data_IF_575030726225
#
_entry.id   IF_575030726225
#
_cell.length_a   1.000
_cell.length_b   1.000
_cell.length_c   1.000
_cell.angle_alpha   90.00
_cell.angle_beta   90.00
_cell.angle_gamma   90.00
#
_symmetry.space_group_name_H-M   'P 1'
#
loop_
_entity.id
_entity.type
_entity.pdbx_description
1 polymer ?
#
# COMPACT_ATOMS: atom_id res chain seq x y z
N UNK A 1 -4.68 7.74 -25.97
CA UNK A 1 -5.35 7.59 -24.57
C UNK A 1 -4.34 7.05 -23.53
N UNK A 2 -3.81 7.43 -22.96
CA UNK A 2 -2.81 7.12 -21.65
C UNK A 2 -3.93 6.48 -20.52
N UNK A 3 -4.05 5.02 -20.63
CA UNK A 3 -4.67 4.59 -19.44
C UNK A 3 -4.26 5.57 -17.73
N UNK A 4 -5.41 5.51 -17.51
CA UNK A 4 -5.14 6.35 -16.32
C UNK A 4 -4.74 5.37 -15.00
N UNK A 5 -3.50 5.29 -15.09
CA UNK A 5 -2.65 4.50 -14.48
C UNK A 5 -2.98 4.52 -12.83
N UNK A 6 -3.21 3.90 -12.29
CA UNK A 6 -4.17 3.86 -10.73
C UNK A 6 -2.97 4.21 -9.83
N UNK A 7 -2.32 5.53 -9.38
CA UNK A 7 -1.14 6.07 -8.53
C UNK A 7 -1.34 5.13 -7.37
N UNK A 8 -1.92 4.40 -6.86
CA UNK A 8 -2.13 3.66 -5.77
C UNK A 8 -2.80 2.40 -5.93
N UNK A 9 -2.16 1.66 -5.36
CA UNK A 9 -2.63 0.16 -5.70
C UNK A 9 -3.13 -0.76 -3.99
N UNK A 10 -4.11 -1.43 -4.12
CA UNK A 10 -4.16 -2.59 -2.90
C UNK A 10 -3.57 -4.29 -3.56
N UNK A 11 -3.55 -4.73 -3.05
CA UNK A 11 -3.78 -6.11 -3.30
C UNK A 11 -2.79 -6.88 -1.98
N UNK A 12 -3.09 -8.40 -2.58
CA UNK A 12 -2.34 -9.76 -2.00
C UNK A 12 -1.47 -9.66 -2.78
N UNK A 13 -0.07 -10.20 -1.90
CA UNK A 13 1.26 -10.62 -2.48
C UNK A 13 1.30 -11.57 -3.31
N UNK A 14 1.20 -11.62 -4.24
CA UNK A 14 0.73 -13.39 -5.27
C UNK A 14 2.29 -14.03 -5.29
N UNK A 15 3.07 -13.75 -4.88
CA UNK A 15 5.18 -14.05 -4.58
C UNK A 15 5.74 -13.38 -3.53
N UNK A 16 6.19 -13.73 -2.37
CA UNK A 16 7.25 -13.88 -1.49
C UNK A 16 8.42 -12.65 -1.90
N UNK A 17 8.46 -12.37 -3.40
CA UNK A 17 9.12 -11.68 -4.24
C UNK A 17 9.02 -10.17 -3.96
N UNK A 18 8.50 -9.16 -3.51
CA UNK A 18 8.27 -7.81 -3.35
C UNK A 18 9.03 -7.40 -2.26
N UNK A 19 9.80 -6.37 -2.39
CA UNK A 19 10.74 -6.06 -0.54
C UNK A 19 9.62 -4.79 -1.00
N UNK A 20 9.89 -4.82 0.43
CA UNK A 20 9.24 -3.26 1.67
C UNK A 20 9.95 -2.24 1.06
N UNK A 21 9.18 -0.93 0.62
CA UNK A 21 9.95 0.26 0.68
C UNK A 21 9.96 1.30 2.22
N UNK A 22 9.38 0.50 2.75
CA UNK A 22 9.26 1.58 4.14
C UNK A 22 10.27 2.17 4.95
N UNK A 23 10.25 2.23 5.57
CA UNK A 23 11.30 2.91 6.41
C UNK A 23 11.72 1.79 7.14
N UNK A 24 13.48 2.18 7.44
CA UNK A 24 14.26 1.14 8.60
C UNK A 24 13.14 1.12 10.15
N UNK A 25 13.41 -0.35 9.89
CA UNK A 25 13.79 -1.77 9.99
C UNK A 25 13.47 -2.86 8.77
N UNK A 26 12.28 -2.14 8.35
CA UNK A 26 11.37 -3.06 7.30
C UNK A 26 11.96 -2.60 6.42
N UNK A 27 12.68 -1.55 5.80
CA UNK A 27 12.79 -1.44 4.37
C UNK A 27 14.10 -2.67 3.67
N UNK A 28 13.64 -3.18 2.87
CA UNK A 28 14.15 -4.28 1.87
C UNK A 28 14.05 -5.56 1.93
N UNK A 29 13.15 -5.85 3.71
CA UNK A 29 12.61 -6.98 3.63
C UNK A 29 11.16 -7.48 2.66
N UNK A 30 11.14 -9.25 3.00
CA UNK A 30 9.85 -9.71 2.19
C UNK A 30 8.82 -9.15 2.49
N UNK A 31 8.09 -9.01 1.64
CA UNK A 31 6.43 -9.03 1.57
C UNK A 31 5.50 -10.83 1.56
N UNK A 32 5.08 -11.36 2.32
CA UNK A 32 4.82 -12.97 2.28
C UNK A 32 3.99 -13.08 1.60
N UNK A 33 3.68 -14.18 0.63
CA UNK A 33 2.67 -14.49 0.29
C UNK A 33 1.35 -14.33 0.40
N UNK A 34 0.40 -14.19 -0.22
CA UNK A 34 -1.13 -13.65 0.67
C UNK A 34 -1.12 -12.64 1.52
N UNK A 35 -0.29 -11.95 2.02
CA UNK A 35 -0.16 -10.65 2.77
C UNK A 35 -0.20 -9.35 2.03
N UNK A 36 -1.09 -8.99 2.76
CA UNK A 36 -1.64 -7.23 2.34
C UNK A 36 -0.78 -6.35 2.16
N UNK A 37 -0.40 -6.10 0.91
CA UNK A 37 0.41 -5.05 0.59
C UNK A 37 -0.16 -3.65 -0.02
N UNK A 38 0.74 -2.30 0.26
CA UNK A 38 0.13 -1.34 -0.93
C UNK A 38 1.11 -0.80 -1.77
N UNK A 39 0.68 -0.76 -2.97
CA UNK A 39 1.92 -0.01 -4.07
C UNK A 39 1.59 1.28 -4.50
N UNK A 40 2.84 1.50 -4.58
CA UNK A 40 2.79 3.55 -5.18
C UNK A 40 2.89 3.31 -6.67
N UNK A 41 2.31 3.97 -7.52
CA UNK A 41 2.70 3.82 -8.50
C UNK A 41 4.65 4.75 -8.70
N UNK A 42 5.50 4.41 -9.47
CA UNK A 42 6.69 5.01 -9.72
C UNK A 42 7.04 4.94 -10.78
N UNK A 43 7.50 6.17 -11.21
CA UNK A 43 7.91 6.57 -12.74
C UNK A 43 9.74 6.73 -12.80
N UNK A 44 10.37 5.89 -13.41
CA UNK A 44 11.82 6.40 -13.21
C UNK A 44 12.27 7.03 -14.55
N UNK A 45 13.34 7.72 -14.78
CA UNK A 45 13.79 8.47 -15.89
C UNK A 45 13.52 8.21 -17.48
N UNK A 46 13.41 6.73 -17.50
CA UNK A 46 13.17 6.15 -18.65
C UNK A 46 11.87 5.72 -18.73
N UNK A 47 10.63 6.54 -18.73
CA UNK A 47 9.26 5.80 -18.67
C UNK A 47 8.98 4.57 -18.18
N UNK A 48 9.91 3.98 -17.02
CA UNK A 48 9.61 2.68 -17.39
C UNK A 48 8.63 3.16 -15.93
N UNK A 49 7.67 2.42 -15.51
CA UNK A 49 6.49 2.30 -14.26
C UNK A 49 6.65 1.31 -13.42
N UNK A 50 6.64 0.90 -12.15
CA UNK A 50 6.39 0.05 -11.67
C UNK A 50 5.90 0.38 -10.12
N UNK A 51 5.15 -0.79 -9.56
CA UNK A 51 4.88 -0.34 -8.03
C UNK A 51 5.80 -0.37 -7.10
N UNK A 52 5.88 0.48 -6.50
CA UNK A 52 7.28 0.44 -5.13
C UNK A 52 6.32 0.18 -3.73
N UNK A 53 6.11 -1.80 -3.71
CA UNK A 53 5.62 -2.34 -2.89
C UNK A 53 5.79 -2.01 -1.14
N UNK A 54 5.28 -2.11 -0.48
CA UNK A 54 5.22 -1.97 1.03
C UNK A 54 4.19 -2.90 1.81
N UNK A 55 4.46 -3.39 2.86
CA UNK A 55 3.60 -3.96 4.28
C UNK A 55 2.45 -3.02 4.30
N UNK A 56 1.61 -3.44 4.68
CA UNK A 56 0.20 -2.31 5.00
C UNK A 56 0.96 -1.88 6.59
N UNK A 57 0.93 -2.40 7.14
CA UNK A 57 1.87 -1.59 8.72
C UNK A 57 3.28 -0.69 8.20
N UNK A 58 3.59 -0.59 6.89
CA UNK A 58 4.59 -0.08 7.03
C UNK A 58 4.27 1.37 5.61
N UNK A 59 2.95 1.67 5.46
CA UNK A 59 2.27 2.62 5.04
C UNK A 59 2.31 3.99 6.04
N UNK A 60 2.63 5.34 5.96
CA UNK A 60 3.14 6.14 7.37
C UNK A 60 1.64 7.37 6.94
N UNK A 61 0.95 8.02 8.30
CA UNK A 61 0.17 9.07 7.44
C UNK A 61 0.62 10.06 6.03
N UNK A 62 1.51 10.28 5.96
CA UNK A 62 2.50 10.93 5.01
C UNK A 62 1.87 10.13 3.71
N UNK A 63 1.50 8.75 3.48
CA UNK A 63 1.34 8.39 2.44
C UNK A 63 -0.20 8.43 2.01
N UNK A 64 -1.10 8.26 3.42
CA UNK A 64 -2.42 8.12 3.10
C UNK A 64 -2.80 9.08 2.72
N UNK A 65 -2.23 10.35 3.74
CA UNK A 65 -2.32 11.93 3.12
C UNK A 65 -2.16 12.34 1.75
N UNK A 66 -1.37 11.32 0.94
CA UNK A 66 -0.93 11.62 -0.20
C UNK A 66 -2.44 10.70 -1.27
N UNK A 67 -2.47 9.94 -0.73
CA UNK A 67 -3.74 9.24 -1.24
C UNK A 67 -4.76 9.97 -1.61
N UNK A 68 -5.25 10.73 -0.38
CA UNK A 68 -6.12 11.23 -0.05
C UNK A 68 -6.49 12.63 -0.69
N UNK A 69 -5.31 13.24 -1.62
CA UNK A 69 -5.09 14.13 -2.25
C UNK A 69 -5.80 13.59 -3.75
N UNK A 70 -5.52 12.17 -3.98
CA UNK A 70 -6.02 11.67 -5.16
C UNK A 70 -7.08 11.00 -4.96
N UNK A 71 -7.91 10.68 -4.41
CA UNK A 71 -9.21 9.53 -4.31
C UNK A 71 -10.23 10.20 -3.08
N UNK A 72 -11.48 10.35 -3.03
CA UNK A 72 -12.34 10.80 -2.20
C UNK A 72 -12.68 10.30 -0.93
N UNK A 73 -12.26 8.30 -1.53
CA UNK A 73 -13.11 7.56 -0.23
C UNK A 73 -11.81 6.31 -0.54
N UNK A 74 -11.62 5.41 0.28
CA UNK A 74 -10.74 4.26 0.24
C UNK A 74 -11.42 2.91 -1.27
N UNK A 75 -12.35 3.25 -1.12
CA UNK A 75 -13.15 2.69 -2.13
C UNK A 75 -12.42 2.62 -3.95
N UNK A 76 -12.38 4.24 -3.19
CA UNK A 76 -11.38 4.30 -5.24
C UNK A 76 -10.10 3.86 -5.15
N UNK A 77 -9.57 3.50 -4.71
CA UNK A 77 -8.39 2.94 -4.48
C UNK A 77 -8.26 1.30 -5.53
N UNK A 78 -7.26 1.54 -6.56
CA UNK A 78 -7.49 0.29 -7.54
C UNK A 78 -7.07 -1.12 -6.49
N UNK A 79 -8.16 -2.26 -6.14
CA UNK A 79 -8.25 -3.67 -5.58
C UNK A 79 -8.13 -3.42 -4.08
N UNK A 80 -8.80 -2.28 -3.96
CA UNK A 80 -9.79 -2.22 -2.35
C UNK A 80 -11.04 -3.02 -2.71
N UNK A 81 -12.17 -3.30 -3.92
CA UNK A 81 -12.96 -4.11 -3.95
C UNK A 81 -13.07 -5.62 -3.76
N UNK A 82 -11.56 -6.10 -3.72
CA UNK A 82 -10.86 -7.40 -3.98
C UNK A 82 -10.70 -7.73 -2.53
N UNK A 83 -10.28 -6.83 -1.55
CA UNK A 83 -9.75 -7.43 -0.58
C UNK A 83 -10.99 -7.97 -0.21
N UNK A 84 -10.71 -8.82 1.42
CA UNK A 84 -11.43 -9.06 2.56
C UNK A 84 -12.22 -8.03 2.82
N UNK A 85 -13.29 -8.40 3.93
CA UNK A 85 -14.05 -7.12 4.37
C UNK A 85 -13.16 -6.97 5.79
N UNK A 86 -12.27 -7.60 6.40
CA UNK A 86 -11.63 -7.66 7.39
C UNK A 86 -10.34 -6.71 7.30
N UNK A 87 -9.61 -6.78 6.14
CA UNK A 87 -9.08 -5.71 5.34
C UNK A 87 -9.64 -4.23 5.05
N UNK A 88 -10.47 -4.53 4.41
CA UNK A 88 -11.24 -3.37 3.94
C UNK A 88 -11.34 -2.73 5.32
N UNK A 89 -12.03 -2.93 6.30
CA UNK A 89 -12.19 -2.16 7.59
C UNK A 89 -11.05 -2.07 8.03
N UNK A 90 -9.56 -2.20 8.05
CA UNK A 90 -8.34 -1.85 8.30
C UNK A 90 -7.79 -0.40 7.59
N UNK A 91 -8.29 -0.57 6.20
CA UNK A 91 -7.93 0.06 5.39
C UNK A 91 -9.09 1.54 5.89
N UNK A 92 -10.05 1.22 5.53
CA UNK A 92 -11.12 2.38 6.39
C UNK A 92 -10.72 3.09 7.09
N UNK A 93 -10.55 2.46 8.19
CA UNK A 93 -10.31 3.02 9.66
C UNK A 93 -8.99 3.30 9.89
N UNK A 94 -7.89 3.22 8.87
CA UNK A 94 -6.84 3.84 8.81
C UNK A 94 -7.09 5.28 7.77
N UNK A 95 -7.79 5.52 6.90
CA UNK A 95 -8.10 6.36 6.02
C UNK A 95 -8.83 7.24 7.49
N UNK A 96 -9.66 6.62 8.16
CA UNK A 96 -10.22 7.97 9.21
C UNK A 96 -9.01 8.62 10.12
N UNK A 97 -8.21 7.73 10.38
CA UNK A 97 -7.60 8.26 11.37
C UNK A 97 -6.27 8.83 10.74
N UNK A 98 -5.54 8.56 9.55
CA UNK A 98 -4.78 9.28 8.67
C UNK A 98 -3.76 8.45 9.38
N UNK A 99 -3.80 7.22 10.16
CA UNK A 99 -2.80 6.73 10.33
C UNK A 99 -3.20 4.76 10.27
N UNK A 100 -1.72 3.39 9.85
CA UNK A 100 -2.20 2.75 10.17
C UNK A 100 -2.53 2.04 11.66
N UNK A 101 -3.23 0.95 12.04
CA UNK A 101 -3.23 0.64 13.36
C UNK A 101 -1.70 -0.23 13.69
N UNK A 102 -1.59 0.24 14.81
CA UNK A 102 -0.21 -0.35 15.62
C UNK A 102 0.04 -1.93 15.32
N UNK A 103 -1.12 -2.70 15.31
CA UNK A 103 -1.23 -3.86 15.27
C UNK A 103 -1.26 -4.30 14.51
N UNK A 104 -1.10 -3.72 12.87
CA UNK A 104 -0.54 -3.89 11.29
C UNK A 104 0.39 -3.90 11.19
N UNK A 105 1.57 -3.49 11.97
CA UNK A 105 2.73 -3.09 11.76
C UNK A 105 3.52 -4.43 11.92
N UNK A 106 4.25 -4.86 11.07
CA UNK A 106 5.04 -6.26 10.94
C UNK A 106 6.18 -5.99 12.35
N UNK A 107 6.59 -7.13 12.70
CA UNK A 107 7.63 -7.42 13.76
C UNK A 107 9.15 -6.70 12.69
N UNK A 108 8.81 -6.86 10.99
CA UNK A 108 10.24 -6.28 10.44
C UNK A 108 10.26 -4.93 10.90
N UNK A 109 8.99 -3.88 11.47
CA UNK A 109 8.91 -2.26 11.42
C UNK A 109 9.29 -1.97 12.64
N UNK A 110 8.98 -2.89 13.70
CA UNK A 110 9.43 -2.60 15.26
C UNK A 110 10.26 -2.43 15.53
#
# INVERSE_FOLDING_TARGET
MSENQAAYRLEYALSGRSKCKGRKPCNGTEIPKGHLRFGSLVTIPDDKTFFAWRHWGCVTAKVISNVKQIYDAPSDIAGFEALREEDKTRVINAWAVDQVAHEDVPDTAR
#
